data_IF_414305354155
#
_entry.id   IF_414305354155
#
_cell.length_a   1.000
_cell.length_b   1.000
_cell.length_c   1.000
_cell.angle_alpha   90.00
_cell.angle_beta   90.00
_cell.angle_gamma   90.00
#
_symmetry.space_group_name_H-M   'P 1'
#
loop_
_entity.id
_entity.type
_entity.pdbx_description
1 polymer ?
#
# COMPACT_ATOMS: atom_id res chain seq x y z
N UNK A 1 2.32 36.91 14.33
CA UNK A 1 2.67 36.57 13.08
C UNK A 1 3.40 35.64 12.78
N UNK A 2 2.88 33.68 13.44
CA UNK A 2 3.81 33.10 13.16
C UNK A 2 3.38 32.37 12.10
N UNK A 3 4.39 32.04 10.85
CA UNK A 3 3.60 31.00 10.01
C UNK A 3 3.80 29.99 10.16
N UNK A 4 2.38 29.15 9.92
CA UNK A 4 2.12 27.63 10.42
C UNK A 4 2.95 26.86 8.80
N UNK A 5 4.43 26.10 8.89
CA UNK A 5 4.67 25.28 7.59
C UNK A 5 3.21 24.16 7.64
N UNK A 6 2.32 23.78 7.04
CA UNK A 6 2.37 22.99 6.39
C UNK A 6 2.40 22.18 5.68
N UNK A 7 3.15 20.97 6.73
CA UNK A 7 3.49 20.00 5.91
C UNK A 7 2.53 18.87 4.99
N UNK A 8 2.44 19.83 4.18
CA UNK A 8 2.10 18.55 2.49
C UNK A 8 2.49 17.50 2.49
N UNK A 9 1.80 15.93 2.59
CA UNK A 9 2.70 15.09 1.43
C UNK A 9 2.12 15.61 0.16
N UNK A 10 3.61 16.24 -0.78
CA UNK A 10 2.85 16.45 -1.77
C UNK A 10 3.75 15.73 -2.39
N UNK A 11 3.19 14.73 -3.47
CA UNK A 11 4.17 14.25 -4.18
C UNK A 11 4.31 15.07 -5.15
N UNK A 12 5.65 15.51 -4.88
CA UNK A 12 6.87 16.66 -5.79
C UNK A 12 6.97 16.22 -7.29
N UNK A 13 6.35 16.49 -8.15
CA UNK A 13 6.28 16.02 -9.36
C UNK A 13 7.35 17.22 -9.89
N UNK A 14 8.47 17.21 -9.07
CA UNK A 14 10.02 17.92 -9.74
C UNK A 14 10.74 17.71 -11.16
N UNK A 15 10.47 18.24 -12.23
CA UNK A 15 10.54 17.70 -13.37
C UNK A 15 12.11 18.21 -13.83
N UNK A 16 12.76 17.32 -13.11
CA UNK A 16 14.57 17.12 -13.25
C UNK A 16 14.46 16.55 -14.62
N UNK A 17 14.93 17.53 -15.99
CA UNK A 17 15.08 17.17 -16.89
C UNK A 17 17.10 16.16 -16.64
N UNK A 18 16.67 14.70 -15.93
CA UNK A 18 17.81 13.74 -15.59
C UNK A 18 17.47 12.87 -16.92
N UNK A 19 18.04 12.54 -17.77
CA UNK A 19 18.23 11.29 -18.73
C UNK A 19 17.43 9.91 -18.01
N UNK A 20 16.24 9.84 -18.69
CA UNK A 20 15.35 8.91 -18.20
C UNK A 20 16.51 7.47 -18.06
N UNK A 21 16.84 6.88 -17.29
CA UNK A 21 17.68 5.46 -17.18
C UNK A 21 16.68 4.54 -17.64
N UNK A 22 16.92 4.32 -19.20
CA UNK A 22 16.41 3.06 -19.47
C UNK A 22 16.44 1.70 -19.28
N UNK A 23 16.60 1.41 -18.08
CA UNK A 23 16.93 -0.01 -17.52
C UNK A 23 16.47 -0.06 -15.89
N UNK A 24 15.56 -0.62 -15.30
CA UNK A 24 15.46 -0.62 -13.89
C UNK A 24 16.57 -0.99 -13.22
N UNK A 25 16.79 -0.41 -12.03
CA UNK A 25 17.37 0.08 -10.95
C UNK A 25 18.40 -1.59 -10.55
N UNK A 26 19.50 -1.85 -10.25
CA UNK A 26 19.93 -2.47 -9.29
C UNK A 26 19.67 -2.67 -8.21
N UNK A 27 19.62 -3.47 -7.20
CA UNK A 27 19.34 -3.15 -6.12
C UNK A 27 20.33 -4.32 -4.80
N UNK A 28 20.50 -3.83 -3.84
CA UNK A 28 21.26 -4.15 -2.83
C UNK A 28 20.45 -4.65 -1.65
N UNK A 29 20.56 -6.07 -1.42
CA UNK A 29 19.58 -6.16 -0.58
C UNK A 29 20.15 -6.30 0.99
N UNK A 30 19.22 -5.92 1.61
CA UNK A 30 19.88 -5.89 3.21
C UNK A 30 18.86 -6.61 3.76
N UNK A 31 19.06 -7.56 4.36
CA UNK A 31 18.55 -8.59 5.70
C UNK A 31 18.57 -7.89 7.07
N UNK A 32 17.44 -7.22 7.59
CA UNK A 32 17.68 -6.45 8.25
C UNK A 32 17.31 -7.83 9.61
N UNK A 33 16.66 -8.65 9.15
CA UNK A 33 16.18 -9.64 10.39
C UNK A 33 15.55 -10.75 9.78
N UNK A 34 15.51 -12.36 9.93
CA UNK A 34 15.28 -13.22 9.38
C UNK A 34 13.83 -14.07 10.35
N UNK A 35 13.65 -12.78 11.57
CA UNK A 35 12.56 -12.90 12.65
C UNK A 35 11.16 -12.94 11.66
N UNK A 36 10.12 -13.04 12.06
CA UNK A 36 8.87 -12.97 11.75
C UNK A 36 8.04 -12.07 12.68
N UNK A 37 8.30 -10.69 13.09
CA UNK A 37 7.88 -9.98 13.65
C UNK A 37 6.85 -8.94 13.05
N UNK A 38 6.67 -8.82 11.49
CA UNK A 38 4.74 -8.37 11.02
C UNK A 38 4.83 -8.80 9.86
N UNK A 39 3.89 -8.34 9.05
CA UNK A 39 3.75 -8.69 7.79
C UNK A 39 3.29 -7.90 6.86
N UNK A 40 3.78 -6.41 7.52
CA UNK A 40 3.84 -4.82 6.93
C UNK A 40 5.14 -4.36 7.21
N UNK A 41 6.05 -3.36 6.42
CA UNK A 41 6.74 -2.46 7.71
C UNK A 41 6.73 -1.04 6.45
N UNK A 42 7.14 -0.04 7.40
CA UNK A 42 6.85 1.06 6.47
C UNK A 42 8.34 1.71 6.96
N UNK A 43 8.35 3.59 6.79
CA UNK A 43 9.39 4.17 6.26
C UNK A 43 8.70 5.88 7.34
N UNK A 44 9.64 6.60 8.14
CA UNK A 44 9.24 7.82 8.43
C UNK A 44 10.78 8.26 8.97
N UNK A 45 11.13 9.10 9.37
CA UNK A 45 11.77 10.10 9.91
C UNK A 45 11.37 9.85 11.47
N UNK A 46 11.67 9.12 12.22
CA UNK A 46 11.41 9.03 13.55
C UNK A 46 12.46 9.93 14.87
N UNK A 47 13.44 9.77 14.61
CA UNK A 47 14.44 10.90 15.14
C UNK A 47 14.91 12.44 14.78
N UNK A 48 14.07 12.86 13.39
CA UNK A 48 13.83 14.20 13.13
C UNK A 48 15.50 14.20 12.87
N UNK A 49 16.67 13.60 11.65
CA UNK A 49 17.33 14.07 11.26
C UNK A 49 17.56 13.90 9.98
N UNK A 50 16.79 14.00 9.29
CA UNK A 50 16.09 14.65 7.57
C UNK A 50 16.40 13.56 7.16
N UNK A 51 16.84 11.72 7.46
CA UNK A 51 16.87 10.57 6.71
C UNK A 51 15.62 9.93 6.98
N UNK A 52 15.81 8.71 6.16
CA UNK A 52 14.42 7.74 6.12
C UNK A 52 14.54 6.92 6.93
N UNK A 53 14.24 6.27 8.31
CA UNK A 53 14.36 5.10 8.74
C UNK A 53 12.79 4.19 8.27
N UNK A 54 13.35 2.84 9.33
CA UNK A 54 12.14 1.75 8.65
C UNK A 54 11.69 1.21 9.88
N UNK A 55 10.29 1.14 10.08
CA UNK A 55 9.80 0.72 11.14
C UNK A 55 9.16 -0.73 10.88
N UNK A 56 9.73 -1.63 11.74
CA UNK A 56 9.38 -3.13 11.52
C UNK A 56 8.72 -4.12 12.72
N UNK A 57 7.41 -4.22 12.82
CA UNK A 57 7.68 -5.08 13.87
C UNK A 57 7.50 -3.86 15.33
N UNK A 58 8.35 -4.78 16.04
CA UNK A 58 8.10 -4.03 17.38
C UNK A 58 9.50 -2.69 17.51
N UNK A 59 10.07 -2.80 16.08
CA UNK A 59 11.29 -1.70 16.08
C UNK A 59 11.62 -0.98 14.98
N UNK A 60 11.96 0.06 15.04
CA UNK A 60 12.45 1.10 13.90
C UNK A 60 14.00 1.05 13.90
N UNK A 61 14.32 1.44 12.61
CA UNK A 61 16.24 1.20 12.44
C UNK A 61 16.33 2.39 11.57
N UNK A 62 17.09 2.85 12.26
CA UNK A 62 18.11 4.27 11.67
C UNK A 62 18.53 4.13 10.64
N UNK A 63 18.30 5.46 9.31
CA UNK A 63 18.53 5.13 8.01
C UNK A 63 20.27 6.02 8.14
N UNK A 64 20.77 6.00 7.17
CA UNK A 64 20.25 5.22 5.57
C UNK A 64 21.05 3.74 5.77
N UNK A 65 21.62 3.34 6.82
CA UNK A 65 22.67 1.96 6.87
C UNK A 65 21.53 0.69 7.51
N UNK A 66 20.42 1.42 8.62
CA UNK A 66 19.62 0.53 9.40
C UNK A 66 20.16 -0.48 10.66
N UNK A 67 21.47 -0.04 10.61
CA UNK A 67 22.21 -0.85 11.78
C UNK A 67 21.80 -0.97 13.48
N UNK A 68 21.27 0.70 13.50
CA UNK A 68 20.91 0.95 14.50
C UNK A 68 19.54 0.46 14.87
N UNK A 69 19.15 -0.04 15.79
CA UNK A 69 17.57 -0.35 16.08
C UNK A 69 17.22 0.02 17.11
N UNK A 70 16.09 0.27 17.26
CA UNK A 70 15.44 0.76 18.71
C UNK A 70 14.09 0.18 18.75
N UNK A 71 13.60 -0.22 20.02
CA UNK A 71 12.58 -0.75 20.59
C UNK A 71 11.73 -0.05 21.14
N UNK A 72 10.03 0.08 20.25
CA UNK A 72 9.19 0.84 20.45
C UNK A 72 7.96 0.57 21.24
N UNK A 73 7.95 -1.15 21.21
CA UNK A 73 6.85 -1.63 21.56
C UNK A 73 7.16 -3.17 22.16
N UNK A 74 6.85 -3.73 22.99
CA UNK A 74 7.29 -5.13 23.44
C UNK A 74 7.52 -6.38 22.55
N UNK A 75 9.29 -6.86 22.54
CA UNK A 75 9.34 -7.74 21.53
C UNK A 75 8.04 -8.84 21.27
N UNK A 76 7.94 -9.31 20.40
CA UNK A 76 7.05 -10.60 20.28
C UNK A 76 7.16 -11.33 18.35
N UNK A 77 7.90 -12.16 18.59
CA UNK A 77 8.15 -13.09 17.56
C UNK A 77 7.29 -14.49 17.02
N UNK A 78 6.76 -14.44 15.84
CA UNK A 78 5.56 -14.93 15.85
C UNK A 78 6.05 -16.78 14.67
N UNK A 79 4.87 -17.55 14.60
CA UNK A 79 5.86 -18.74 13.86
C UNK A 79 5.34 -18.07 12.46
N UNK A 80 5.82 -18.99 11.48
CA UNK A 80 5.22 -18.70 10.20
C UNK A 80 4.12 -19.51 9.74
N UNK A 81 3.69 -20.39 10.33
CA UNK A 81 2.44 -21.23 10.49
C UNK A 81 1.56 -20.49 10.71
N UNK A 82 1.54 -19.17 11.58
CA UNK A 82 0.48 -18.32 12.36
C UNK A 82 0.61 -16.89 11.98
N UNK A 83 -0.01 -16.63 12.07
CA UNK A 83 -0.14 -14.91 11.75
C UNK A 83 0.65 -13.88 12.88
N UNK A 84 0.56 -12.40 12.72
CA UNK A 84 1.42 -11.15 13.51
C UNK A 84 0.10 -10.73 14.23
N UNK A 85 0.43 -10.00 15.00
CA UNK A 85 -0.57 -8.72 15.03
C UNK A 85 -0.35 -7.46 14.32
N UNK A 86 0.41 -7.16 13.41
CA UNK A 86 0.69 -6.20 12.26
C UNK A 86 0.62 -6.26 11.15
N UNK A 87 -0.29 -6.77 10.75
CA UNK A 87 -0.43 -7.33 9.69
C UNK A 87 0.24 -5.55 8.33
N UNK A 88 -0.08 -4.50 8.72
CA UNK A 88 0.16 -3.43 7.79
C UNK A 88 1.19 -2.22 8.93
N UNK A 89 1.58 -1.56 8.14
CA UNK A 89 2.07 -0.91 9.12
C UNK A 89 2.34 0.95 8.30
N UNK A 90 1.72 1.67 9.03
CA UNK A 90 1.54 3.65 8.52
C UNK A 90 1.99 3.98 9.32
N UNK A 91 2.33 5.26 8.91
CA UNK A 91 3.27 6.44 9.86
C UNK A 91 2.70 7.78 9.38
N UNK A 92 2.48 8.51 10.65
CA UNK A 92 2.14 9.87 10.54
C UNK A 92 2.60 10.70 11.59
N UNK A 93 2.06 12.19 12.01
CA UNK A 93 1.91 12.75 13.49
C UNK A 93 0.54 12.86 13.73
N UNK A 94 -0.01 11.60 14.74
CA UNK A 94 -1.50 11.38 15.21
C UNK A 94 -1.44 12.24 15.69
N UNK A 95 -0.63 12.66 16.77
CA UNK A 95 -1.18 14.42 17.88
C UNK A 95 -0.65 15.95 17.55
N UNK A 96 0.24 15.87 16.55
CA UNK A 96 -0.18 16.87 16.06
C UNK A 96 1.51 17.62 17.09
N UNK A 97 2.38 16.93 17.43
CA UNK A 97 3.60 17.54 18.09
C UNK A 97 4.80 17.64 16.89
N UNK A 98 4.58 17.21 16.05
CA UNK A 98 5.52 17.15 14.95
C UNK A 98 6.62 15.97 15.04
N UNK A 99 5.83 14.85 15.87
CA UNK A 99 6.78 13.80 15.39
C UNK A 99 6.06 12.68 14.76
N UNK A 100 7.09 11.80 14.14
CA UNK A 100 6.63 10.17 13.16
C UNK A 100 6.03 9.50 14.50
N UNK A 101 4.41 9.30 14.00
CA UNK A 101 4.37 8.06 15.10
C UNK A 101 3.82 6.86 14.30
N UNK A 102 3.79 5.60 14.78
CA UNK A 102 3.41 4.30 14.13
C UNK A 102 2.52 3.74 14.15
N UNK A 103 1.35 3.96 12.98
CA UNK A 103 -0.18 3.13 13.13
C UNK A 103 0.03 1.51 12.72
N UNK A 104 -0.12 0.41 13.56
CA UNK A 104 -0.43 -0.89 13.46
C UNK A 104 -1.56 -1.66 13.00
N UNK A 105 -1.52 -1.81 11.84
CA UNK A 105 -3.19 -2.15 10.88
C UNK A 105 -3.07 -3.84 12.06
N UNK A 106 -3.88 -4.06 12.52
CA UNK A 106 -3.38 -5.29 13.22
C UNK A 106 -4.26 -6.69 12.30
N UNK A 107 -4.22 -8.02 13.10
CA UNK A 107 -4.59 -9.38 12.13
C UNK A 107 -6.15 -8.31 12.10
N UNK A 108 -6.95 -8.92 10.79
CA UNK A 108 -8.54 -8.47 10.36
C UNK A 108 -9.21 -8.89 11.69
N UNK A 109 -10.15 -7.64 11.98
CA UNK A 109 -10.91 -7.51 12.93
C UNK A 109 -10.64 -7.17 14.48
N UNK A 110 -9.92 -7.43 14.43
CA UNK A 110 -8.83 -7.03 15.99
C UNK A 110 -8.82 -5.23 15.79
N UNK A 111 -8.73 -4.79 16.62
CA UNK A 111 -8.72 -3.48 17.61
C UNK A 111 -6.80 -2.80 17.16
N UNK A 112 -6.87 -1.63 16.11
CA UNK A 112 -5.89 -1.02 15.52
C UNK A 112 -5.48 -0.14 16.69
N UNK A 113 -4.07 0.08 16.52
CA UNK A 113 -3.54 1.04 17.41
C UNK A 113 -2.30 1.60 17.00
N UNK A 114 -2.29 2.90 17.21
CA UNK A 114 -1.42 3.70 16.98
C UNK A 114 -0.19 4.21 18.52
N UNK A 115 1.39 4.27 18.14
CA UNK A 115 2.30 4.34 19.00
C UNK A 115 2.96 5.66 19.21
N UNK A 116 2.58 6.67 19.90
CA UNK A 116 3.20 7.91 20.17
C UNK A 116 5.07 7.49 20.17
N UNK A 117 5.53 8.33 19.65
CA UNK A 117 6.57 8.76 19.58
C UNK A 117 7.09 9.78 20.40
N UNK A 118 8.52 8.92 21.43
CA UNK A 118 8.45 9.51 22.31
C UNK A 118 9.93 10.93 22.05
N UNK A 119 9.43 11.20 21.24
CA UNK A 119 10.27 12.44 20.36
C UNK A 119 11.65 11.78 20.58
N UNK A 120 12.22 10.72 19.78
CA UNK A 120 13.38 10.17 19.41
C UNK A 120 13.90 9.62 20.59
N UNK A 121 13.63 9.36 21.71
CA UNK A 121 14.17 8.93 23.05
C UNK A 121 13.94 7.50 23.38
N UNK A 122 14.93 6.74 23.48
CA UNK A 122 14.89 5.52 23.45
C UNK A 122 13.78 5.10 24.42
N UNK A 123 13.31 3.94 24.13
CA UNK A 123 12.21 3.08 25.21
C UNK A 123 10.69 2.71 24.81
N UNK A 124 10.18 2.19 25.22
CA UNK A 124 8.29 1.76 24.98
C UNK A 124 7.90 3.26 24.86
N UNK A 125 6.93 3.31 23.32
CA UNK A 125 6.58 4.58 23.05
C UNK A 125 4.82 4.30 23.81
N UNK A 126 4.54 5.44 24.54
CA UNK A 126 2.55 5.00 24.65
C UNK A 126 1.92 4.20 23.57
N UNK A 127 1.07 3.86 23.58
CA UNK A 127 0.33 3.00 22.88
C UNK A 127 -0.83 3.58 23.27
N UNK A 128 -1.93 3.72 22.39
CA UNK A 128 -3.21 4.43 21.81
C UNK A 128 -4.06 3.97 20.93
N UNK A 129 -5.34 3.70 21.51
CA UNK A 129 -6.52 3.05 20.68
C UNK A 129 -6.63 4.10 19.50
N UNK A 130 -6.50 3.48 17.92
CA UNK A 130 -7.05 4.24 17.19
C UNK A 130 -8.56 3.84 16.33
N UNK A 131 -8.66 2.49 16.06
CA UNK A 131 -9.95 1.89 15.79
C UNK A 131 -10.23 0.94 16.22
N UNK A 132 -11.24 0.66 16.87
CA UNK A 132 -12.46 -0.82 16.89
C UNK A 132 -12.52 -1.41 15.77
N UNK A 133 -11.59 -2.59 15.94
CA UNK A 133 -12.22 -3.70 14.84
C UNK A 133 -11.88 -3.17 13.09
N UNK A 134 -10.57 -3.37 13.00
CA UNK A 134 -9.76 -2.60 11.93
C UNK A 134 -10.85 -4.73 10.49
N UNK A 135 -11.06 -4.21 9.91
CA UNK A 135 -11.50 -5.55 9.07
C UNK A 135 -10.89 -5.32 7.81
N UNK A 136 -10.58 -5.88 7.01
CA UNK A 136 -9.69 -6.55 5.47
C UNK A 136 -8.51 -6.63 5.24
N UNK A 137 -8.35 -7.34 4.39
CA UNK A 137 -6.56 -7.34 4.33
C UNK A 137 -5.79 -6.77 3.04
N UNK A 138 -6.40 -6.05 2.61
CA UNK A 138 -6.12 -4.86 1.83
C UNK A 138 -6.44 -3.13 2.32
N UNK A 139 -6.08 -3.03 3.52
CA UNK A 139 -6.33 -1.21 4.17
C UNK A 139 -5.53 -0.82 2.83
N UNK A 140 -6.09 0.43 3.03
CA UNK A 140 -4.76 1.50 1.95
C UNK A 140 -4.93 2.72 3.47
N UNK A 141 -4.00 3.86 2.79
CA UNK A 141 -3.50 4.63 3.50
C UNK A 141 -3.53 6.26 2.52
N UNK A 142 -4.27 6.65 2.33
CA UNK A 142 -4.56 7.85 1.61
C UNK A 142 -5.53 9.26 2.11
N UNK A 143 -4.86 10.63 1.75
CA UNK A 143 -5.92 11.68 2.04
C UNK A 143 -7.84 11.63 1.31
N UNK A 144 -8.27 10.62 2.11
CA UNK A 144 -9.41 10.61 1.22
C UNK A 144 -11.04 11.91 1.71
N UNK A 145 -10.17 12.94 2.54
CA UNK A 145 -11.67 13.57 2.47
C UNK A 145 -10.85 15.09 2.49
N UNK A 146 -9.99 15.42 1.82
CA UNK A 146 -9.22 16.45 1.37
C UNK A 146 -8.28 17.50 2.42
N UNK A 147 -7.98 16.89 3.52
CA UNK A 147 -7.83 18.24 4.74
C UNK A 147 -6.42 17.76 4.89
N UNK A 148 -5.06 16.82 4.21
CA UNK A 148 -4.32 17.06 3.98
C UNK A 148 -3.73 16.07 4.84
N UNK A 149 -4.51 15.05 5.53
CA UNK A 149 -3.85 14.13 6.23
C UNK A 149 -4.49 12.82 5.90
N UNK A 150 -3.73 11.91 5.53
CA UNK A 150 -3.74 10.70 5.03
C UNK A 150 -4.80 9.69 6.33
N UNK A 151 -5.89 9.02 5.59
CA UNK A 151 -6.49 8.27 6.64
C UNK A 151 -6.58 7.00 6.28
N UNK A 152 -7.40 5.98 7.23
CA UNK A 152 -7.24 4.71 6.87
C UNK A 152 -8.14 4.00 6.34
N UNK A 153 -8.34 3.68 5.21
CA UNK A 153 -9.00 3.19 4.34
C UNK A 153 -9.84 1.53 4.66
N UNK A 154 -10.50 1.06 5.08
CA UNK A 154 -10.70 -0.14 5.74
C UNK A 154 -12.24 -0.56 5.74
N UNK A 155 -12.19 -2.08 6.19
CA UNK A 155 -14.09 -2.05 6.18
C UNK A 155 -14.31 -2.08 7.86
N UNK A 156 -15.05 -2.30 8.38
CA UNK A 156 -15.22 -1.87 9.64
C UNK A 156 -16.97 -2.24 9.85
N UNK A 157 -16.96 -3.50 10.70
CA UNK A 157 -18.33 -3.50 11.17
C UNK A 157 -19.55 -3.89 10.37
N UNK A 158 -19.22 -4.34 9.21
CA UNK A 158 -20.02 -4.78 8.08
C UNK A 158 -20.14 -3.05 7.26
N UNK A 159 -19.54 -2.33 7.07
CA UNK A 159 -19.34 -1.23 6.09
C UNK A 159 -17.59 -1.21 5.23
N UNK A 160 -17.66 -0.97 4.48
CA UNK A 160 -16.38 -0.35 4.08
C UNK A 160 -16.42 1.30 3.92
N UNK A 161 -15.02 1.57 4.66
CA UNK A 161 -15.42 3.73 4.61
C UNK A 161 -13.59 3.72 4.84
N UNK A 162 -13.70 4.85 5.74
CA UNK A 162 -12.18 5.62 6.26
C UNK A 162 -12.28 5.47 7.45
N UNK A 163 -11.35 5.49 7.75
CA UNK A 163 -11.38 5.96 10.06
C UNK A 163 -10.34 7.31 9.60
N UNK A 164 -10.60 8.93 9.68
CA UNK A 164 -9.76 9.83 10.22
C UNK A 164 -9.65 10.02 11.67
N UNK A 165 -8.30 11.20 11.56
CA UNK A 165 -8.01 11.13 13.20
C UNK A 165 -7.76 12.68 13.15
N UNK A 166 -7.88 13.32 14.06
CA UNK A 166 -8.28 15.01 14.58
C UNK A 166 -6.63 15.32 15.69
N UNK A 167 -5.40 15.45 15.02
CA UNK A 167 -4.44 15.43 15.87
C UNK A 167 -4.44 16.50 17.12
N UNK A 168 -5.54 17.75 16.94
CA UNK A 168 -5.72 18.91 17.97
C UNK A 168 -6.77 17.99 19.03
N UNK A 169 -7.05 16.36 19.25
CA UNK A 169 -7.98 15.57 20.02
C UNK A 169 -6.81 14.53 20.82
N UNK A 170 -5.61 15.04 20.48
CA UNK A 170 -4.79 13.71 20.82
C UNK A 170 -4.96 12.10 20.33
N UNK A 171 -4.99 11.70 21.49
CA UNK A 171 -5.47 10.50 21.80
C UNK A 171 -6.55 9.98 22.10
N UNK A 172 -7.16 10.48 21.30
CA UNK A 172 -9.09 10.44 21.34
C UNK A 172 -8.86 9.07 19.95
N UNK A 173 -9.84 8.32 19.84
CA UNK A 173 -10.03 7.12 19.27
C UNK A 173 -10.50 7.89 17.53
N UNK A 174 -9.65 7.27 16.43
CA UNK A 174 -10.52 8.00 15.31
C UNK A 174 -12.21 7.39 14.96
N UNK A 175 -12.31 8.41 14.24
CA UNK A 175 -13.90 8.65 13.85
C UNK A 175 -13.37 7.67 12.25
N UNK A 176 -14.33 6.65 12.48
CA UNK A 176 -14.66 5.78 10.59
C UNK A 176 -16.08 7.05 10.15
N UNK A 177 -15.87 6.73 9.20
CA UNK A 177 -17.13 7.36 8.03
C UNK A 177 -17.27 6.38 6.93
N UNK A 178 -18.17 5.11 7.35
CA UNK A 178 -18.71 4.59 6.54
C UNK A 178 -19.64 5.06 5.02
N UNK A 179 -18.58 4.54 3.81
CA UNK A 179 -19.49 5.23 2.43
C UNK A 179 -20.46 4.24 1.71
N UNK A 180 -20.61 3.26 2.37
CA UNK A 180 -21.21 2.23 1.64
C UNK A 180 -22.85 1.91 3.11
N UNK A 181 -23.56 1.28 2.31
CA UNK A 181 -24.92 0.75 2.88
C UNK A 181 -23.71 -0.76 4.20
N UNK A 182 -24.43 -0.86 5.36
CA UNK A 182 -23.88 -2.37 5.95
C UNK A 182 -24.24 -3.52 4.96
N UNK A 183 -23.13 -3.85 4.80
CA UNK A 183 -23.32 -5.39 3.75
C UNK A 183 -22.29 -6.31 4.50
N UNK A 184 -21.69 -7.00 3.40
CA UNK A 184 -20.71 -7.89 3.16
C UNK A 184 -19.21 -8.02 3.58
N UNK A 185 -18.89 -6.73 3.63
CA UNK A 185 -17.26 -5.67 4.11
C UNK A 185 -17.08 -6.74 5.27
N UNK A 186 -16.94 -7.71 5.30
CA UNK A 186 -16.40 -9.17 6.43
C UNK A 186 -14.98 -8.73 7.08
N UNK A 187 -14.70 -9.07 8.04
CA UNK A 187 -13.00 -9.33 8.56
C UNK A 187 -12.06 -9.28 7.63
N UNK A 188 -11.92 -10.49 6.43
CA UNK A 188 -11.48 -10.73 5.45
C UNK A 188 -11.85 -10.38 3.70
N UNK A 189 -12.34 -9.06 4.03
CA UNK A 189 -12.61 -8.56 2.85
C UNK A 189 -11.54 -8.09 1.81
N UNK A 190 -11.37 -8.54 1.19
CA UNK A 190 -9.97 -8.16 0.05
C UNK A 190 -10.57 -6.96 -0.73
N UNK A 191 -9.67 -6.55 -1.75
CA UNK A 191 -9.53 -5.31 -2.87
C UNK A 191 -10.19 -4.26 -2.24
N UNK A 192 -9.39 -3.33 -1.80
CA UNK A 192 -9.64 -2.25 -1.41
C UNK A 192 -8.51 -0.92 -2.19
N UNK A 193 -9.60 0.33 -2.47
CA UNK A 193 -8.54 1.46 -3.28
C UNK A 193 -9.00 2.47 -3.34
N UNK A 194 -8.35 3.78 -3.64
CA UNK A 194 -9.04 5.07 -3.72
C UNK A 194 -8.20 5.85 -4.80
N UNK A 195 -8.43 6.57 -5.25
CA UNK A 195 -8.49 7.96 -6.35
C UNK A 195 -9.50 8.05 -6.78
N UNK A 196 -9.01 9.29 -7.79
CA UNK A 196 -10.03 10.12 -8.24
C UNK A 196 -9.95 9.75 -9.07
N UNK A 197 -11.66 8.59 -9.92
CA UNK A 197 -11.92 7.48 -11.19
C UNK A 197 -12.77 8.92 -12.32
N UNK A 198 -13.64 9.48 -11.53
CA UNK A 198 -14.23 10.15 -12.71
C UNK A 198 -13.94 11.50 -12.87
N UNK A 199 -12.46 12.32 -12.60
CA UNK A 199 -11.93 13.20 -12.62
C UNK A 199 -12.17 14.61 -12.16
N UNK A 200 -13.30 14.57 -11.30
CA UNK A 200 -13.32 15.80 -10.38
C UNK A 200 -13.20 16.47 -9.55
N UNK A 201 -11.81 15.66 -9.08
CA UNK A 201 -10.77 16.26 -8.25
C UNK A 201 -11.48 15.29 -6.99
N UNK A 202 -11.97 14.57 -6.44
CA UNK A 202 -12.17 13.76 -5.52
C UNK A 202 -11.90 12.78 -5.34
N UNK A 203 -11.38 12.35 -3.92
CA UNK A 203 -11.34 10.52 -3.95
C UNK A 203 -12.35 9.60 -3.97
N UNK A 204 -12.47 9.19 -4.92
CA UNK A 204 -13.08 7.99 -5.15
C UNK A 204 -12.69 6.51 -3.93
N UNK A 205 -13.34 5.74 -3.43
CA UNK A 205 -13.15 4.65 -2.77
C UNK A 205 -13.51 3.77 -3.53
N UNK A 206 -12.48 2.26 -3.46
CA UNK A 206 -12.73 1.34 -4.87
C UNK A 206 -12.66 -0.34 -4.35
N UNK A 207 -13.59 -0.89 -4.53
CA UNK A 207 -13.62 -2.18 -4.20
C UNK A 207 -13.47 -3.54 -5.15
N UNK A 208 -13.28 -4.71 -4.68
CA UNK A 208 -13.50 -5.67 -6.41
C UNK A 208 -14.76 -5.45 -7.10
N UNK A 209 -15.65 -5.36 -6.58
CA UNK A 209 -17.01 -5.34 -7.63
C UNK A 209 -17.04 -4.07 -7.70
N UNK A 210 -17.18 -2.84 -7.71
CA UNK A 210 -17.15 -1.33 -7.74
C UNK A 210 -16.03 -0.53 -7.40
N UNK A 211 -16.94 0.75 -8.14
CA UNK A 211 -16.01 1.62 -6.91
C UNK A 211 -17.46 2.91 -6.74
N UNK A 212 -16.91 3.35 -5.56
CA UNK A 212 -18.26 4.55 -4.44
C UNK A 212 -17.84 5.73 -5.15
N UNK A 213 -18.49 6.46 -5.65
CA UNK A 213 -18.09 8.33 -6.11
C UNK A 213 -18.47 9.13 -4.76
N UNK A 214 -17.17 10.17 -4.29
CA UNK A 214 -17.76 10.78 -3.38
C UNK A 214 -18.24 11.69 -3.69
N UNK A 215 -19.40 12.41 -2.86
CA UNK A 215 -20.28 13.50 -3.14
C UNK A 215 -19.35 14.61 -3.13
N UNK A 216 -20.37 15.85 -4.11
CA UNK A 216 -20.12 17.23 -3.84
C UNK A 216 -20.21 17.70 -2.54
N UNK A 217 -20.73 17.24 -1.87
CA UNK A 217 -21.25 17.42 -0.35
C UNK A 217 -21.61 15.99 0.30
N UNK A 218 -21.00 15.44 1.46
CA UNK A 218 -20.83 14.17 2.04
C UNK A 218 -21.64 14.51 2.94
N UNK A 219 -23.18 13.84 3.50
CA UNK A 219 -24.20 14.11 4.36
C UNK A 219 -23.44 12.95 5.09
N UNK A 220 -23.91 12.80 6.32
CA UNK A 220 -23.40 11.83 7.63
C UNK A 220 -24.89 10.52 7.49
N UNK A 221 -24.03 9.18 7.12
CA UNK A 221 -25.26 8.33 6.92
C UNK A 221 -25.76 7.77 6.03
N UNK A 222 -25.57 8.89 4.69
CA UNK A 222 -25.80 8.64 3.28
C UNK A 222 -24.74 8.20 2.65
N UNK A 223 -25.32 6.60 2.15
CA UNK A 223 -23.80 6.24 1.51
C UNK A 223 -23.74 6.81 0.05
N UNK A 224 -22.54 7.05 -0.37
CA UNK A 224 -21.77 7.19 -1.43
C UNK A 224 -22.91 6.87 -2.63
N UNK A 225 -22.31 7.01 -4.03
CA UNK A 225 -22.85 6.51 -5.20
C UNK A 225 -21.72 5.25 -5.50
N UNK A 226 -22.87 4.13 -5.95
CA UNK A 226 -22.41 3.02 -5.84
C UNK A 226 -21.91 2.64 -7.94
N UNK A 227 -21.11 2.66 -8.19
CA UNK A 227 -20.74 2.34 -9.66
C UNK A 227 -20.50 0.70 -9.91
N UNK A 228 -21.38 -0.16 -10.61
CA UNK A 228 -20.93 -1.63 -9.99
C UNK A 228 -19.74 -1.37 -11.62
N UNK A 229 -18.95 -2.58 -11.39
CA UNK A 229 -17.85 -3.08 -12.12
C UNK A 229 -17.16 -4.40 -11.38
N UNK A 230 -16.77 -5.50 -11.89
CA UNK A 230 -16.21 -6.27 -11.52
C UNK A 230 -14.27 -6.29 -11.77
N UNK A 231 -14.17 -5.74 -10.71
CA UNK A 231 -12.09 -5.75 -11.13
C UNK A 231 -12.02 -6.50 -10.86
N UNK A 232 -12.18 -7.18 -9.44
CA UNK A 232 -11.61 -8.65 -9.11
C UNK A 232 -12.01 -9.18 -8.62
N UNK A 233 -12.09 -10.69 -8.21
CA UNK A 233 -12.54 -12.12 -7.63
C UNK A 233 -11.70 -11.35 -5.68
N UNK A 234 -10.84 -11.43 -5.60
CA UNK A 234 -10.71 -11.75 -4.11
C UNK A 234 -8.91 -10.57 -4.18
N UNK A 235 -9.32 -9.34 -4.76
CA UNK A 235 -7.99 -8.31 -5.31
C UNK A 235 -7.18 -7.91 -4.37
N UNK A 236 -5.59 -7.46 -4.38
CA UNK A 236 -4.92 -7.02 -3.44
C UNK A 236 -5.35 -5.43 -3.15
N UNK A 237 -4.74 -4.39 -3.36
CA UNK A 237 -4.51 -2.89 -3.05
C UNK A 237 -5.43 -2.82 -5.00
N UNK A 238 -6.34 -1.96 -5.20
CA UNK A 238 -6.62 -1.36 -5.83
C UNK A 238 -6.27 -0.43 -6.59
N UNK A 239 -4.57 0.37 -7.36
CA UNK A 239 -4.45 1.01 -7.53
C UNK A 239 -4.53 1.83 -8.85
N UNK A 240 -4.87 3.08 -8.57
CA UNK A 240 -5.80 4.15 -8.97
C UNK A 240 -4.72 5.49 -9.90
N UNK A 241 -4.05 5.35 -10.92
CA UNK A 241 -3.67 6.24 -11.60
C UNK A 241 -3.62 6.55 -13.55
N UNK A 242 -3.47 7.14 -13.78
CA UNK A 242 -3.48 7.47 -15.70
C UNK A 242 -2.35 6.71 -15.89
N UNK A 243 -2.44 5.42 -16.49
CA UNK A 243 -1.37 3.92 -16.93
C UNK A 243 -1.09 4.53 -18.28
N UNK A 244 -1.87 5.07 -19.08
CA UNK A 244 -1.41 5.12 -20.95
C UNK A 244 -1.18 6.32 -21.32
N UNK A 245 -1.68 7.65 -20.01
CA UNK A 245 -1.29 8.84 -20.33
C UNK A 245 -2.39 9.68 -21.53
N UNK A 246 -3.84 8.70 -20.98
CA UNK A 246 -4.71 9.61 -21.74
C UNK A 246 -5.75 10.70 -21.04
N UNK A 247 -5.11 10.78 -19.75
CA UNK A 247 -5.42 11.76 -18.79
C UNK A 247 -6.79 11.17 -17.99
N UNK A 248 -7.07 9.69 -18.51
CA UNK A 248 -8.13 8.97 -17.18
C UNK A 248 -7.45 8.04 -16.28
N UNK A 249 -7.58 8.17 -15.21
CA UNK A 249 -7.48 7.03 -14.00
C UNK A 249 -7.61 5.96 -14.68
N UNK A 250 -6.89 5.09 -14.65
CA UNK A 250 -7.24 3.57 -14.67
C UNK A 250 -6.58 2.90 -13.43
N UNK A 251 -7.24 1.14 -13.14
CA UNK A 251 -7.13 0.70 -11.86
C UNK A 251 -6.16 -0.44 -12.75
N UNK A 252 -5.08 -0.75 -11.34
CA UNK A 252 -4.23 -1.58 -11.88
C UNK A 252 -4.29 -2.62 -9.97
N UNK A 253 -4.66 -4.29 -10.54
CA UNK A 253 -5.08 -5.00 -9.34
C UNK A 253 -4.80 -6.42 -9.61
N UNK A 254 -4.38 -7.00 -8.45
CA UNK A 254 -4.33 -8.47 -8.30
C UNK A 254 -5.69 -9.08 -8.40
N UNK A 255 -5.55 -9.62 -9.42
CA UNK A 255 -7.32 -10.24 -9.57
C UNK A 255 -7.73 -11.20 -8.70
N UNK A 256 -6.77 -12.20 -7.93
CA UNK A 256 -6.98 -13.45 -6.99
C UNK A 256 -5.70 -13.07 -6.06
N UNK A 257 -5.77 -12.42 -5.22
CA UNK A 257 -4.60 -12.11 -3.70
C UNK A 257 -3.72 -13.63 -3.52
N UNK A 258 -4.52 -15.00 -3.41
CA UNK A 258 -4.58 -16.25 -3.54
C UNK A 258 -4.25 -16.92 -4.24
N UNK A 259 -4.52 -16.62 -5.60
CA UNK A 259 -4.72 -17.37 -6.52
C UNK A 259 -2.96 -17.22 -7.72
N UNK A 260 -3.53 -16.55 -8.66
CA UNK A 260 -2.48 -16.06 -10.07
C UNK A 260 -3.31 -14.48 -10.59
N UNK A 261 -2.94 -13.79 -11.29
CA UNK A 261 -2.93 -12.86 -12.17
C UNK A 261 -3.09 -11.35 -11.82
N UNK A 262 -2.60 -10.62 -12.65
CA UNK A 262 -2.34 -9.07 -12.51
C UNK A 262 -2.85 -8.56 -13.53
N UNK A 263 -4.27 -7.64 -13.47
CA UNK A 263 -4.61 -6.69 -14.56
C UNK A 263 -4.42 -5.14 -14.19
N UNK A 264 -4.81 -4.62 -15.73
CA UNK A 264 -4.85 -3.42 -15.59
C UNK A 264 -6.30 -3.29 -16.40
N UNK A 265 -7.33 -2.53 -15.54
CA UNK A 265 -8.43 -1.99 -16.36
C UNK A 265 -8.24 -0.65 -17.05
N UNK A 266 -7.96 -0.65 -17.85
CA UNK A 266 -8.15 1.03 -18.53
C UNK A 266 -9.24 1.81 -18.91
N UNK A 267 -9.56 2.67 -17.92
CA UNK A 267 -10.95 3.49 -18.04
C UNK A 267 -11.34 4.13 -19.53
N UNK A 268 -12.51 4.22 -20.33
CA UNK A 268 -12.92 3.87 -21.34
C UNK A 268 -14.00 4.91 -20.87
N UNK A 269 -14.59 6.14 -21.64
CA UNK A 269 -15.49 7.26 -21.63
C UNK A 269 -16.85 6.88 -22.53
N UNK A 270 -17.85 6.82 -23.09
CA UNK A 270 -19.02 6.84 -23.72
C UNK A 270 -19.02 8.16 -24.65
N UNK A 271 -19.49 8.08 -25.43
CA UNK A 271 -20.37 9.36 -25.99
C UNK A 271 -20.81 10.60 -25.20
N UNK A 272 -21.63 9.73 -23.80
CA UNK A 272 -21.94 10.34 -22.78
C UNK A 272 -21.38 10.25 -21.55
N UNK A 273 -19.87 10.54 -21.73
CA UNK A 273 -18.78 10.33 -20.66
C UNK A 273 -19.56 9.29 -19.58
N UNK A 274 -20.11 8.35 -20.07
CA UNK A 274 -20.21 7.11 -18.97
C UNK A 274 -18.86 6.53 -18.76
N UNK A 275 -18.64 5.93 -17.79
CA UNK A 275 -17.15 5.33 -17.31
C UNK A 275 -17.69 3.79 -17.37
N UNK A 276 -16.53 3.29 -17.85
CA UNK A 276 -16.57 2.14 -17.64
C UNK A 276 -15.04 1.56 -18.29
N UNK A 277 -14.69 -0.04 -18.12
CA UNK A 277 -13.72 -0.52 -18.50
C UNK A 277 -12.96 -1.34 -19.24
N UNK A 278 -11.62 -1.52 -19.48
CA UNK A 278 -11.47 -2.57 -20.48
C UNK A 278 -10.37 -3.37 -19.75
N UNK A 279 -10.38 -4.58 -19.84
CA UNK A 279 -9.42 -5.08 -18.96
C UNK A 279 -8.07 -5.80 -19.67
N UNK A 280 -7.10 -5.31 -19.67
CA UNK A 280 -6.08 -5.86 -20.15
C UNK A 280 -5.22 -6.81 -18.91
N UNK A 281 -4.43 -7.82 -19.84
CA UNK A 281 -3.82 -9.02 -18.55
C UNK A 281 -2.64 -8.58 -18.59
N UNK A 282 -1.74 -8.93 -17.68
CA UNK A 282 -0.19 -8.51 -16.82
C UNK A 282 0.36 -9.63 -16.74
N UNK A 283 -0.52 -10.33 -16.15
CA UNK A 283 -0.07 -11.49 -15.81
C UNK A 283 -1.22 -12.45 -15.75
N UNK A 284 -1.82 -13.70 -16.54
CA UNK A 284 -2.93 -14.31 -16.78
C UNK A 284 -3.54 -14.84 -15.33
N UNK A 285 -4.76 -14.95 -14.83
CA UNK A 285 -5.49 -15.27 -14.01
C UNK A 285 -5.29 -17.08 -14.00
N UNK A 286 -4.81 -17.58 -15.28
CA UNK A 286 -4.65 -19.25 -15.07
C UNK A 286 -2.98 -18.87 -15.54
N UNK A 287 -1.69 -19.56 -15.27
CA UNK A 287 -0.80 -19.44 -15.95
C UNK A 287 -0.41 -20.57 -16.64
N UNK A 288 -1.28 -21.95 -17.21
CA UNK A 288 -0.78 -22.53 -17.63
C UNK A 288 -1.31 -22.43 -18.81
N UNK A 289 -1.86 -21.21 -19.37
CA UNK A 289 -2.46 -20.61 -20.81
C UNK A 289 -1.15 -20.61 -21.54
N UNK A 290 -0.75 -20.47 -22.42
CA UNK A 290 0.63 -20.57 -23.74
C UNK A 290 0.75 -19.31 -23.54
N UNK A 291 1.78 -18.84 -23.36
CA UNK A 291 2.59 -18.02 -23.53
C UNK A 291 2.21 -16.67 -22.06
N UNK A 292 2.41 -17.49 -20.93
CA UNK A 292 2.53 -17.17 -19.26
C UNK A 292 4.17 -17.39 -19.25
N UNK A 293 5.36 -16.48 -19.79
CA UNK A 293 6.49 -16.91 -19.05
C UNK A 293 6.89 -16.89 -17.48
N UNK A 294 6.46 -15.45 -17.15
CA UNK A 294 6.66 -15.52 -16.25
C UNK A 294 5.17 -16.00 -15.02
N UNK A 295 5.08 -16.78 -13.84
CA UNK A 295 3.99 -16.97 -13.25
C UNK A 295 4.67 -17.04 -11.87
N UNK A 296 3.66 -15.97 -11.17
CA UNK A 296 4.02 -15.44 -9.91
C UNK A 296 2.29 -16.01 -9.23
N UNK A 297 2.50 -16.67 -7.98
CA UNK A 297 1.10 -17.02 -6.85
C UNK A 297 1.22 -15.66 -6.18
N UNK A 298 -0.16 -15.36 -5.57
CA UNK A 298 -0.09 -14.94 -4.45
C UNK A 298 0.26 -13.60 -4.51
N UNK A 299 -0.17 -12.71 -5.72
CA UNK A 299 -0.11 -11.14 -5.42
C UNK A 299 -1.07 -10.67 -4.18
N UNK A 300 -0.25 -10.43 -3.48
CA UNK A 300 -1.39 -10.09 -2.33
C UNK A 300 -0.90 -8.51 -1.89
N UNK A 301 0.39 -8.00 -2.16
CA UNK A 301 0.80 -6.46 -1.92
C UNK A 301 0.86 -5.74 -3.14
N UNK A 302 0.18 -5.23 -3.47
CA UNK A 302 1.04 -3.58 -4.59
C UNK A 302 0.96 -2.17 -3.92
N UNK A 303 1.92 -1.83 -4.71
CA UNK A 303 2.40 -0.37 -4.50
C UNK A 303 2.62 0.47 -6.16
N UNK A 304 2.92 1.65 -6.31
CA UNK A 304 3.01 2.27 -7.18
C UNK A 304 4.45 2.99 -6.89
N UNK A 305 5.29 3.52 -7.82
CA UNK A 305 5.96 4.28 -7.83
C UNK A 305 7.28 4.43 -9.42
N UNK A 306 7.60 6.10 -9.57
CA UNK A 306 8.54 5.93 -10.85
C UNK A 306 9.96 5.37 -10.49
N UNK A 307 10.27 3.88 -10.53
CA UNK A 307 11.17 3.85 -10.39
C UNK A 307 12.03 3.62 -10.96
N UNK A 308 12.04 4.25 -12.42
CA UNK A 308 12.95 4.59 -14.10
C UNK A 308 13.16 6.01 -13.92
N UNK A 309 12.47 6.78 -13.44
CA UNK A 309 12.40 8.12 -13.51
C UNK A 309 11.61 8.82 -14.63
N UNK A 310 10.63 8.14 -15.33
CA UNK A 310 10.37 8.50 -16.71
C UNK A 310 9.08 9.30 -16.59
N UNK A 311 8.73 9.20 -15.20
CA UNK A 311 7.39 10.15 -14.31
C UNK A 311 5.90 9.13 -14.89
N UNK A 312 6.22 7.91 -15.26
CA UNK A 312 4.95 7.06 -15.25
C UNK A 312 5.03 6.39 -13.95
N UNK A 313 4.76 6.17 -12.82
CA UNK A 313 4.38 4.65 -12.01
C UNK A 313 4.79 3.31 -12.37
N UNK A 314 5.83 3.05 -12.34
CA UNK A 314 5.42 1.14 -12.40
C UNK A 314 4.82 1.35 -10.82
N UNK A 315 4.25 -0.82 -11.57
CA UNK A 315 4.03 -0.81 -10.19
C UNK A 315 4.97 -2.30 -9.64
N UNK A 316 4.85 -2.22 -8.24
CA UNK A 316 5.73 -2.97 -7.32
C UNK A 316 4.72 -4.15 -6.81
N UNK A 317 5.49 -5.44 -7.05
CA UNK A 317 4.47 -6.36 -6.29
C UNK A 317 5.17 -7.43 -6.11
N UNK A 318 5.14 -9.15 -5.24
CA UNK A 318 5.32 -10.21 -5.42
C UNK A 318 4.59 -11.29 -4.54
N UNK A 319 5.22 -12.15 -4.66
CA UNK A 319 4.39 -13.42 -3.60
C UNK A 319 4.20 -13.55 -2.45
N UNK A 320 3.08 -13.48 -1.94
CA UNK A 320 3.11 -13.56 0.00
C UNK A 320 3.76 -14.82 0.21
N UNK A 321 4.52 -14.51 1.36
CA UNK A 321 5.22 -15.76 1.97
C UNK A 321 4.66 -16.30 3.20
N UNK A 322 3.90 -17.10 3.73
CA UNK A 322 2.66 -17.36 3.40
C UNK A 322 1.34 -17.00 3.61
N UNK A 323 0.43 -16.49 2.90
CA UNK A 323 -1.22 -16.33 3.36
C UNK A 323 -1.63 -17.41 4.44
N UNK A 324 -1.81 -18.94 3.67
CA UNK A 324 -2.68 -19.57 4.81
C UNK A 324 -1.06 -20.82 4.96
N UNK A 325 -0.05 -20.61 5.37
CA UNK A 325 1.13 -22.09 5.72
C UNK A 325 1.60 -22.32 4.39
N UNK A 326 2.28 -23.66 4.35
CA UNK A 326 3.01 -24.63 3.74
C UNK A 326 1.90 -25.42 3.07
N UNK A 327 0.96 -25.49 3.07
CA UNK A 327 0.04 -26.16 2.39
C UNK A 327 -1.50 -25.70 1.83
N UNK A 328 -1.33 -24.30 1.99
CA UNK A 328 -2.34 -23.35 1.84
C UNK A 328 -2.99 -23.01 0.65
N UNK A 329 -2.17 -21.97 0.12
CA UNK A 329 -2.67 -21.31 -1.15
C UNK A 329 -1.87 -21.87 -2.06
N UNK A 330 -2.23 -21.47 -3.51
CA UNK A 330 -1.21 -21.70 -5.08
C UNK A 330 -0.09 -21.67 -4.48
N UNK A 331 0.47 -22.53 -5.19
CA UNK A 331 2.45 -23.17 -4.76
C UNK A 331 3.13 -22.42 -3.71
N UNK A 332 2.63 -22.72 -2.50
CA UNK A 332 3.48 -22.33 -1.47
C UNK A 332 5.02 -22.74 -1.41
N UNK A 333 5.74 -23.65 -2.10
CA UNK A 333 7.19 -23.66 -1.88
C UNK A 333 7.43 -22.77 -3.16
N UNK A 334 7.09 -22.19 -4.42
CA UNK A 334 7.68 -21.50 -5.31
C UNK A 334 8.73 -20.19 -4.34
N UNK A 335 9.50 -19.91 -5.29
CA UNK A 335 10.21 -18.68 -4.93
C UNK A 335 9.46 -17.36 -4.23
N UNK A 336 9.64 -17.19 -3.27
CA UNK A 336 8.97 -15.91 -2.72
C UNK A 336 9.96 -14.67 -3.34
N UNK A 337 9.18 -13.64 -4.12
CA UNK A 337 9.83 -13.05 -5.14
C UNK A 337 9.04 -11.32 -5.03
N UNK A 338 9.99 -10.72 -5.80
CA UNK A 338 9.89 -9.31 -5.71
C UNK A 338 10.18 -8.80 -7.13
N UNK A 339 9.31 -8.03 -7.42
CA UNK A 339 8.77 -7.72 -9.02
C UNK A 339 8.71 -5.96 -9.06
N UNK A 340 9.46 -5.27 -9.95
CA UNK A 340 8.32 -4.26 -10.48
C UNK A 340 8.34 -4.70 -11.81
N UNK A 341 7.16 -3.85 -12.24
CA UNK A 341 6.48 -4.08 -13.89
C UNK A 341 6.46 -3.14 -14.14
N UNK A 342 7.55 -2.80 -14.95
CA UNK A 342 8.27 -1.65 -15.44
C UNK A 342 6.93 -0.95 -16.53
N UNK A 343 6.30 -0.16 -16.85
CA UNK A 343 4.93 0.53 -17.57
C UNK A 343 5.58 1.43 -18.31
N UNK A 344 5.80 0.84 -19.59
CA UNK A 344 6.12 1.50 -20.90
C UNK A 344 5.17 2.12 -21.86
N UNK A 345 5.14 3.35 -22.24
CA UNK A 345 3.98 4.00 -23.39
C UNK A 345 4.27 4.03 -24.76
N UNK A 346 4.32 2.94 -25.63
CA UNK A 346 4.81 3.31 -26.73
C UNK A 346 3.69 3.70 -28.02
N UNK A 347 3.97 4.49 -28.66
CA UNK A 347 2.89 5.14 -29.45
C UNK A 347 2.71 4.31 -30.46
N UNK A 348 2.89 3.35 -30.84
CA UNK A 348 2.97 2.22 -31.84
C UNK A 348 2.36 1.12 -31.62
N UNK A 349 2.86 0.93 -30.52
CA UNK A 349 2.83 -0.71 -29.63
C UNK A 349 1.63 -0.47 -28.74
N UNK A 350 1.47 1.13 -28.15
CA UNK A 350 0.50 0.70 -26.92
C UNK A 350 1.07 0.51 -25.66
N UNK A 351 0.58 0.36 -23.92
CA UNK A 351 1.01 -0.08 -23.02
C UNK A 351 2.01 -0.96 -22.83
N UNK A 352 2.92 -1.34 -22.94
CA UNK A 352 3.50 -2.69 -22.27
C UNK A 352 3.99 -2.53 -20.62
N UNK A 353 4.17 -3.66 -20.01
CA UNK A 353 4.46 -3.90 -18.76
C UNK A 353 5.66 -5.02 -18.57
N UNK A 354 7.02 -4.31 -18.29
CA UNK A 354 8.28 -5.19 -18.72
C UNK A 354 8.36 -6.07 -16.92
N UNK A 355 8.29 -7.18 -16.44
CA UNK A 355 8.96 -7.68 -15.11
C UNK A 355 10.48 -7.20 -15.21
N UNK A 356 10.70 -6.91 -13.83
CA UNK A 356 12.23 -7.01 -13.63
C UNK A 356 12.34 -7.43 -12.13
N UNK A 357 12.91 -8.34 -11.64
CA UNK A 357 12.97 -9.10 -10.10
C UNK A 357 13.88 -8.14 -10.11
N UNK A 358 13.53 -8.00 -8.39
CA UNK A 358 14.76 -7.39 -7.20
C UNK A 358 14.96 -8.49 -6.31
N UNK A 359 14.09 -9.34 -6.53
CA UNK A 359 14.58 -10.62 -5.70
C UNK A 359 13.63 -12.02 -5.60
N UNK A 360 14.54 -12.97 -5.05
CA UNK A 360 13.72 -14.20 -5.21
C UNK A 360 13.72 -14.98 -4.44
N UNK A 361 13.55 -14.66 -3.04
CA UNK A 361 13.84 -15.02 -1.41
C UNK A 361 13.33 -14.22 -0.45
N UNK A 362 12.65 -13.09 -0.88
CA UNK A 362 12.08 -12.39 0.55
C UNK A 362 10.52 -12.25 0.12
N UNK A 363 9.89 -11.86 -1.01
CA UNK A 363 8.43 -12.08 -1.30
C UNK A 363 8.08 -10.65 -0.75
N UNK A 364 6.84 -10.62 -0.53
CA UNK A 364 5.95 -9.72 0.13
C UNK A 364 5.22 -10.03 1.18
N UNK A 365 4.64 -9.45 2.04
CA UNK A 365 3.88 -9.83 2.84
C UNK A 365 2.28 -9.44 2.82
N UNK A 366 1.45 -8.58 3.27
CA UNK A 366 0.09 -8.04 3.28
C UNK A 366 0.47 -6.98 2.79
N UNK A 367 1.34 -6.03 3.30
CA UNK A 367 2.52 -4.90 2.38
C UNK A 367 3.77 -5.01 1.39
N UNK A 368 3.93 -4.24 0.35
CA UNK A 368 5.09 -3.47 0.46
C UNK A 368 5.06 -2.12 0.03
N UNK A 369 6.44 -1.86 0.35
CA UNK A 369 6.38 -0.03 0.30
C UNK A 369 7.87 0.51 -0.48
N UNK A 370 7.71 1.50 -1.01
CA UNK A 370 8.68 2.13 -2.20
C UNK A 370 8.95 3.49 -1.68
N UNK A 371 10.16 4.33 -1.28
CA UNK A 371 10.40 5.52 -1.05
C UNK A 371 11.83 5.43 -1.38
N UNK A 372 12.59 6.75 -1.21
CA UNK A 372 13.76 6.75 -1.55
C UNK A 372 13.95 7.06 0.24
N UNK A 373 15.08 6.17 0.65
CA UNK A 373 15.50 5.71 1.69
C UNK A 373 17.38 6.06 1.90
N UNK A 374 17.86 5.93 0.57
CA UNK A 374 19.07 6.51 0.46
C UNK A 374 19.34 7.84 0.13
N UNK A 375 18.58 8.65 -0.37
CA UNK A 375 18.62 10.45 -0.69
C UNK A 375 19.38 10.43 -1.96
N UNK A 376 19.16 9.28 -3.10
CA UNK A 376 19.37 9.46 -4.28
C UNK A 376 18.32 9.24 -5.24
N UNK A 377 17.19 9.48 -4.88
CA UNK A 377 15.92 9.86 -5.38
C UNK A 377 15.30 8.85 -6.27
N UNK A 378 15.24 7.81 -6.41
CA UNK A 378 15.07 6.31 -7.25
C UNK A 378 14.51 5.46 -5.72
N UNK A 379 13.50 4.92 -5.93
CA UNK A 379 12.54 4.11 -4.96
C UNK A 379 13.24 3.34 -4.52
N UNK A 380 13.26 3.02 -3.17
CA UNK A 380 13.83 1.90 -2.90
C UNK A 380 12.59 0.91 -2.22
N UNK A 381 12.69 -0.22 -2.15
CA UNK A 381 12.19 -1.50 -1.41
C UNK A 381 12.00 -1.67 0.00
N UNK A 382 10.99 -1.67 0.26
CA UNK A 382 10.47 -2.37 1.82
C UNK A 382 9.60 -3.31 2.00
N UNK A 383 9.79 -4.94 2.60
CA UNK A 383 9.23 -5.69 2.69
C UNK A 383 9.06 -6.15 4.05
N UNK A 384 8.00 -6.48 4.65
CA UNK A 384 8.19 -6.86 6.07
C UNK A 384 6.96 -8.00 6.10
N UNK A 385 7.15 -9.30 6.30
CA UNK A 385 6.54 -10.83 5.84
C UNK A 385 7.14 -12.24 7.04
N UNK A 386 6.62 -13.50 7.27
CA UNK A 386 7.03 -14.57 7.61
C UNK A 386 8.42 -14.84 7.02
N UNK A 387 9.39 -14.52 6.66
CA UNK A 387 10.43 -14.53 6.44
C UNK A 387 11.51 -13.33 6.79
N UNK A 388 10.97 -12.49 7.41
CA UNK A 388 11.98 -11.77 8.07
C UNK A 388 11.46 -10.02 7.33
N UNK A 389 12.46 -9.18 7.57
CA UNK A 389 12.20 -7.75 7.20
C UNK A 389 13.49 -7.61 6.05
N UNK A 390 13.18 -6.85 4.96
CA UNK A 390 14.11 -6.74 3.67
C UNK A 390 14.29 -5.45 3.45
N UNK A 391 15.20 -5.09 3.11
CA UNK A 391 15.25 -3.43 2.14
C UNK A 391 16.24 -3.95 1.17
N UNK A 392 15.51 -3.39 0.13
CA UNK A 392 16.36 -2.92 -1.44
C UNK A 392 16.77 -1.88 -1.64
N UNK A 393 17.71 -1.15 -1.64
CA UNK A 393 18.35 0.09 -2.01
C UNK A 393 19.03 -0.33 -3.59
N UNK A 394 18.61 0.35 -4.27
CA UNK A 394 18.57 1.27 -5.36
C UNK A 394 19.97 1.69 -5.81
N UNK A 395 20.69 1.54 -6.80
CA UNK A 395 22.18 2.00 -7.09
C UNK A 395 22.56 2.17 -8.38
#
# INVERSE_FOLDING_TARGET
MTRLCAVAAAVCVLAAAGMAQTGAPKYQKLTITEKFYCEGAYFGDFNKDGKMDVVSGPFWYEGPDFQKKHEYRPVKEYQPTGYSDNFLTFCADFNGDGWMDVFCVPFPGAEGFWFENNQGKDGPWPKHSALKGVDGESPCWGDVNGDGRPDLICCNGGFYGYATYDPAKGDQPWKFVPVTPKGRYSRYAHGQGFGDINGDGKVDLLESGAWWEQPKEAKAGEPWVRHAYPFAGAAAQLLVYDVDGDGLNDVVTAVQCHGYGLVWHKQVRDEKGQISFKQNVILPPNPDLKGSELRISQLHALEVADVNGDGVPDVLTGKRFWAHGPKGDKEPSAPAVVYWFIVNRDKAKGVTFTPVMVDDNSGVGTQVAACDLNGDKVPDVIVGNKKGTFIFLSK
#
